data_IF_944507106589
#
_entry.id   IF_944507106589
#
_cell.length_a   1.000
_cell.length_b   1.000
_cell.length_c   1.000
_cell.angle_alpha   90.00
_cell.angle_beta   90.00
_cell.angle_gamma   90.00
#
_symmetry.space_group_name_H-M   'P 1'
#
loop_
_entity.id
_entity.type
_entity.pdbx_description
1 polymer ?
#
# COMPACT_ATOMS: atom_id res chain seq x y z
N UNK A 1 12.03 18.04 -3.65
CA UNK A 1 12.34 18.64 -2.48
C UNK A 1 13.34 16.99 -1.64
N UNK A 2 13.81 17.63 -0.40
CA UNK A 2 14.29 16.52 -0.13
C UNK A 2 13.30 15.74 1.19
N UNK A 3 13.08 14.47 0.74
CA UNK A 3 11.89 13.80 1.01
C UNK A 3 12.52 12.77 2.53
N UNK A 4 14.08 12.73 3.08
CA UNK A 4 14.46 12.49 4.00
C UNK A 4 14.17 12.58 5.16
N UNK A 5 13.87 14.32 5.30
CA UNK A 5 13.52 14.93 6.22
C UNK A 5 12.35 14.90 6.71
N UNK A 6 12.03 14.67 7.83
CA UNK A 6 10.85 14.80 8.47
C UNK A 6 10.04 15.77 8.24
N UNK A 7 8.93 16.19 7.83
CA UNK A 7 7.96 17.33 7.69
C UNK A 7 6.35 17.02 7.68
N UNK A 8 6.07 17.08 8.90
CA UNK A 8 4.30 16.72 8.75
C UNK A 8 3.73 17.76 8.48
N UNK A 9 3.99 19.08 8.11
CA UNK A 9 3.42 20.16 7.04
C UNK A 9 2.73 20.01 6.04
N UNK A 10 3.72 18.73 5.52
CA UNK A 10 3.27 17.99 4.34
C UNK A 10 2.49 16.85 4.06
N UNK A 11 1.94 16.44 5.00
CA UNK A 11 0.56 15.32 5.38
C UNK A 11 -0.46 16.30 5.52
N UNK A 12 -0.44 17.74 5.89
CA UNK A 12 -1.56 18.54 5.64
C UNK A 12 -2.66 18.79 3.83
N UNK A 13 -1.06 18.33 2.84
CA UNK A 13 -2.01 18.68 1.61
C UNK A 13 -3.06 17.94 1.26
N UNK A 14 -4.09 18.40 0.56
CA UNK A 14 -5.77 18.34 0.07
C UNK A 14 -5.77 16.70 -0.18
N UNK A 15 -5.05 15.77 -0.41
CA UNK A 15 -5.02 14.37 -1.22
C UNK A 15 -4.94 13.29 0.43
N UNK A 16 -4.54 14.14 1.46
CA UNK A 16 -4.57 13.51 2.70
C UNK A 16 -5.97 13.18 3.28
N UNK A 17 -6.58 14.33 2.67
CA UNK A 17 -8.49 14.44 2.94
C UNK A 17 -8.81 13.17 3.44
N UNK A 18 -8.42 12.43 2.48
CA UNK A 18 -9.28 11.12 2.74
C UNK A 18 -8.68 10.14 4.07
N UNK A 19 -7.92 10.67 4.52
CA UNK A 19 -7.11 10.19 5.82
C UNK A 19 -6.49 10.89 6.70
N UNK A 20 -7.26 11.78 6.78
CA UNK A 20 -6.76 13.24 7.71
C UNK A 20 -6.86 12.55 9.36
N UNK A 21 -8.06 11.51 9.41
CA UNK A 21 -8.12 11.08 10.76
C UNK A 21 -6.92 10.49 11.71
N UNK A 22 -6.17 9.88 10.44
CA UNK A 22 -5.10 8.75 10.58
C UNK A 22 -3.48 9.92 10.54
N UNK A 23 -3.60 11.24 10.02
CA UNK A 23 -2.70 11.81 9.88
C UNK A 23 -2.64 12.34 10.80
N UNK A 24 -3.73 12.90 11.87
CA UNK A 24 -3.85 13.63 12.76
C UNK A 24 -3.33 12.84 13.95
N UNK A 25 -2.87 11.69 14.30
CA UNK A 25 -2.45 10.54 15.36
C UNK A 25 -0.80 10.97 15.22
N UNK A 26 -0.17 11.13 13.81
CA UNK A 26 1.31 11.58 14.29
C UNK A 26 1.81 12.66 13.27
N UNK A 27 1.09 13.51 13.26
CA UNK A 27 1.62 14.81 12.91
C UNK A 27 2.00 15.78 14.35
N UNK A 28 2.17 14.96 15.26
CA UNK A 28 2.46 16.17 16.45
C UNK A 28 3.84 15.24 16.68
N UNK A 29 4.42 14.03 16.05
CA UNK A 29 5.97 13.69 16.05
C UNK A 29 6.92 14.08 15.70
N UNK A 30 7.79 14.50 17.05
CA UNK A 30 9.23 15.44 16.84
C UNK A 30 9.85 14.79 15.58
N UNK A 31 9.84 13.59 15.31
CA UNK A 31 10.73 12.92 13.98
C UNK A 31 10.26 12.07 13.26
N UNK A 32 10.30 11.46 12.67
CA UNK A 32 10.10 10.15 11.69
C UNK A 32 9.24 9.56 12.87
N UNK A 33 8.32 8.71 12.97
CA UNK A 33 7.44 7.45 13.82
C UNK A 33 8.01 6.57 13.65
N UNK A 34 8.32 5.86 15.16
CA UNK A 34 9.00 4.85 15.15
C UNK A 34 7.66 3.87 14.43
N UNK A 35 8.88 2.53 14.45
CA UNK A 35 7.74 1.23 14.07
C UNK A 35 6.89 1.20 15.04
N UNK A 36 7.34 1.38 16.32
CA UNK A 36 6.72 0.60 17.51
C UNK A 36 5.25 1.63 17.72
N UNK A 37 5.94 3.18 17.67
CA UNK A 37 4.84 4.24 17.40
C UNK A 37 3.79 3.81 17.00
N UNK A 38 4.04 3.12 15.18
CA UNK A 38 2.98 3.69 14.15
C UNK A 38 2.50 2.13 14.63
N UNK A 39 2.60 1.33 14.81
CA UNK A 39 1.99 -0.30 15.31
C UNK A 39 1.27 0.23 16.78
N UNK A 40 1.52 1.15 17.69
CA UNK A 40 0.68 1.77 18.68
C UNK A 40 -0.59 2.46 18.22
N UNK A 41 -0.24 3.02 17.21
CA UNK A 41 -0.98 4.07 17.10
C UNK A 41 -2.05 3.85 16.01
N UNK A 42 -1.91 2.93 15.06
CA UNK A 42 -2.31 1.79 14.12
C UNK A 42 -2.92 0.57 14.33
N UNK A 43 -3.02 0.26 15.68
CA UNK A 43 -3.41 -1.05 16.48
C UNK A 43 -4.44 -1.54 16.33
N UNK A 44 -5.57 -0.93 16.35
CA UNK A 44 -6.65 -1.11 15.89
C UNK A 44 -7.35 -2.03 14.93
N UNK A 45 -6.82 -0.90 14.27
CA UNK A 45 -6.79 -1.35 12.18
C UNK A 45 -5.85 -2.41 11.89
N UNK A 46 -4.54 -2.55 12.39
CA UNK A 46 -3.69 -3.39 11.97
C UNK A 46 -4.05 -4.80 12.85
N UNK A 47 -4.18 -5.09 13.77
CA UNK A 47 -4.87 -6.23 14.31
C UNK A 47 -6.27 -6.95 13.52
N UNK A 48 -6.84 -5.93 13.71
CA UNK A 48 -8.33 -6.35 13.08
C UNK A 48 -8.09 -7.27 11.78
N UNK A 49 -6.77 -6.96 10.64
CA UNK A 49 -6.55 -8.35 10.32
C UNK A 49 -5.67 -9.15 10.07
N UNK A 50 -4.98 -8.72 11.17
CA UNK A 50 -3.97 -9.94 11.66
C UNK A 50 -2.39 -9.55 11.40
N UNK A 51 -2.37 -8.38 11.19
CA UNK A 51 -1.28 -7.59 10.66
C UNK A 51 -0.45 -6.65 11.75
N UNK A 52 0.60 -6.93 11.33
CA UNK A 52 1.66 -5.45 12.18
C UNK A 52 3.00 -5.25 11.62
N UNK A 53 3.44 -4.25 11.78
CA UNK A 53 4.68 -3.35 11.28
C UNK A 53 5.66 -4.42 11.90
N UNK A 54 7.02 -4.74 10.99
CA UNK A 54 8.50 -4.95 12.04
C UNK A 54 9.37 -3.95 10.96
N UNK A 55 10.15 -3.89 11.94
CA UNK A 55 11.48 -3.09 11.59
C UNK A 55 12.44 -3.65 10.59
N UNK A 56 12.46 -3.45 8.98
CA UNK A 56 13.57 -4.27 8.13
C UNK A 56 13.66 -2.98 7.55
N UNK A 57 15.17 -3.47 6.59
CA UNK A 57 15.56 -2.94 5.68
C UNK A 57 15.04 -3.31 4.30
N UNK A 58 15.49 -3.17 3.00
CA UNK A 58 14.94 -3.61 2.24
C UNK A 58 14.91 -5.09 1.71
N UNK A 59 13.23 -5.49 1.38
CA UNK A 59 13.30 -7.06 1.61
C UNK A 59 14.44 -7.49 0.06
N UNK A 60 14.86 -8.88 0.42
CA UNK A 60 15.51 -9.33 -0.93
C UNK A 60 14.87 -10.93 -0.55
N UNK A 61 14.80 -11.53 -1.21
CA UNK A 61 14.71 -13.21 -1.96
C UNK A 61 16.05 -13.73 -1.11
N UNK A 62 15.80 -14.81 -0.25
CA UNK A 62 16.89 -15.71 0.21
C UNK A 62 16.62 -17.03 -0.18
N UNK A 63 17.58 -17.58 -0.24
CA UNK A 63 18.15 -19.07 -0.66
C UNK A 63 17.57 -19.75 0.40
N UNK A 64 16.71 -20.96 0.27
CA UNK A 64 16.73 -22.44 0.91
C UNK A 64 18.18 -23.17 0.81
N UNK A 65 17.36 -24.75 1.28
CA UNK A 65 19.18 -25.25 1.88
C UNK A 65 19.00 -25.74 0.71
N UNK A 66 18.12 -26.08 -0.26
CA UNK A 66 18.08 -26.48 -1.44
C UNK A 66 18.62 -25.70 -2.62
N UNK A 67 18.89 -24.43 -2.43
CA UNK A 67 19.72 -23.40 -3.37
C UNK A 67 18.56 -22.41 -4.20
N UNK A 68 17.30 -22.49 -4.11
CA UNK A 68 15.95 -22.55 -4.39
C UNK A 68 15.62 -20.92 -3.58
N UNK A 69 14.70 -20.44 -4.28
CA UNK A 69 14.37 -18.84 -3.19
C UNK A 69 13.12 -19.31 -2.49
N UNK A 70 13.68 -18.90 -1.21
CA UNK A 70 12.42 -19.65 0.04
C UNK A 70 11.38 -18.45 -0.52
N UNK A 71 10.25 -18.62 -0.11
CA UNK A 71 9.01 -17.89 -1.03
C UNK A 71 8.82 -17.36 0.63
N UNK A 72 8.73 -17.53 1.84
CA UNK A 72 8.49 -16.95 2.80
C UNK A 72 9.85 -15.35 3.21
N UNK A 73 10.48 -15.83 2.25
CA UNK A 73 11.33 -14.08 2.26
C UNK A 73 10.94 -13.17 1.29
N UNK A 74 9.89 -13.33 0.60
CA UNK A 74 9.41 -12.43 -0.32
C UNK A 74 7.83 -11.71 0.22
N UNK A 75 8.33 -10.29 -0.17
CA UNK A 75 7.65 -9.65 0.66
C UNK A 75 5.81 -9.59 0.88
N UNK A 76 4.96 -9.97 0.21
CA UNK A 76 4.05 -10.63 0.51
C UNK A 76 3.53 -11.34 0.69
N UNK A 77 4.03 -12.43 0.53
CA UNK A 77 4.50 -14.36 1.58
C UNK A 77 4.46 -13.60 2.45
N UNK A 78 5.79 -12.73 3.70
CA UNK A 78 5.71 -12.55 4.70
C UNK A 78 4.40 -11.96 5.28
N UNK A 79 3.71 -11.21 4.61
CA UNK A 79 2.67 -10.67 5.53
C UNK A 79 1.56 -11.69 5.60
N UNK A 80 0.89 -12.51 4.67
CA UNK A 80 0.17 -13.62 4.66
C UNK A 80 0.77 -14.57 5.71
N UNK A 81 2.01 -14.97 5.90
CA UNK A 81 2.31 -16.08 6.29
C UNK A 81 2.67 -15.78 7.68
N UNK A 82 3.06 -14.60 8.12
CA UNK A 82 3.61 -14.03 9.34
C UNK A 82 2.70 -13.09 10.06
N UNK A 83 2.05 -12.18 9.10
CA UNK A 83 0.93 -10.88 9.72
C UNK A 83 2.46 -10.39 9.81
N UNK A 84 3.41 -10.00 8.95
CA UNK A 84 4.30 -9.06 9.31
C UNK A 84 4.76 -8.06 8.16
N UNK A 85 4.22 -6.97 8.36
CA UNK A 85 4.59 -5.76 6.97
C UNK A 85 5.94 -5.41 7.47
N UNK A 86 7.09 -6.08 6.65
CA UNK A 86 8.39 -5.25 6.62
C UNK A 86 8.10 -3.78 6.17
N UNK A 87 9.02 -2.86 6.99
CA UNK A 87 8.74 -1.51 6.88
C UNK A 87 10.00 -0.60 7.27
N UNK A 88 10.69 0.01 7.01
CA UNK A 88 11.85 0.76 7.27
C UNK A 88 11.33 1.68 7.81
N UNK A 89 12.53 1.90 8.75
CA UNK A 89 12.48 3.42 9.38
C UNK A 89 12.72 4.46 8.92
N UNK A 90 12.34 6.03 8.82
CA UNK A 90 12.57 7.15 8.72
C UNK A 90 12.81 6.87 6.73
N UNK A 91 11.70 6.44 6.41
CA UNK A 91 10.78 6.39 5.09
C UNK A 91 9.93 6.58 4.69
N UNK A 92 9.80 7.81 3.47
CA UNK A 92 8.11 8.62 3.48
C UNK A 92 7.54 7.51 2.56
N UNK A 93 7.88 6.38 1.48
CA UNK A 93 7.60 5.01 0.92
C UNK A 93 6.62 4.00 2.34
N UNK A 94 7.46 3.60 3.12
CA UNK A 94 6.64 2.86 3.94
C UNK A 94 5.84 3.64 4.67
N UNK A 95 5.88 4.39 5.34
CA UNK A 95 5.61 5.87 5.99
C UNK A 95 3.92 5.58 5.68
N UNK A 96 4.03 5.95 4.53
CA UNK A 96 2.88 6.34 3.65
C UNK A 96 1.81 5.14 3.02
N UNK A 97 2.77 4.16 2.91
CA UNK A 97 1.99 2.24 2.83
C UNK A 97 1.44 2.00 4.44
N UNK A 98 1.79 2.02 4.92
CA UNK A 98 1.50 2.39 6.74
C UNK A 98 0.25 2.97 6.61
N UNK A 99 0.09 4.04 6.45
CA UNK A 99 -1.14 4.93 6.48
C UNK A 99 -1.96 4.37 5.31
N UNK A 100 -2.23 3.48 4.35
CA UNK A 100 -2.60 3.17 3.30
C UNK A 100 -3.56 1.65 4.30
N UNK A 101 -2.07 0.96 4.65
CA UNK A 101 -2.75 -0.03 5.36
C UNK A 101 -3.65 0.12 6.76
N UNK A 102 -3.57 1.16 7.52
CA UNK A 102 -4.20 1.45 8.42
C UNK A 102 -5.48 2.33 7.82
N UNK A 103 -5.61 2.70 6.66
CA UNK A 103 -7.11 3.31 5.91
C UNK A 103 -7.60 1.91 5.18
N UNK A 104 -6.89 1.10 4.49
CA UNK A 104 -7.85 0.58 3.90
C UNK A 104 -6.86 -1.37 3.99
N UNK A 105 -7.23 -1.72 5.48
CA UNK A 105 -6.48 -2.82 5.79
C UNK A 105 -7.01 -4.23 5.56
N UNK A 106 -8.28 -4.36 4.53
CA UNK A 106 -8.77 -5.08 4.50
C UNK A 106 -8.75 -5.69 2.85
N UNK A 107 -8.57 -4.72 2.06
CA UNK A 107 -8.20 -4.06 0.70
C UNK A 107 -6.78 -4.73 0.60
N UNK A 108 -5.50 -4.14 1.49
CA UNK A 108 -4.36 -4.15 1.44
C UNK A 108 -4.38 -5.47 1.77
N UNK A 109 -4.61 -6.73 2.77
CA UNK A 109 -5.03 -7.88 2.52
C UNK A 109 -4.76 -8.34 1.21
N UNK A 110 -6.31 -8.20 0.77
CA UNK A 110 -7.06 -8.74 -0.14
C UNK A 110 -6.06 -8.94 -1.59
N UNK A 111 -5.02 -7.21 -1.45
CA UNK A 111 -3.93 -7.33 -3.05
C UNK A 111 -3.21 -8.09 -2.17
N UNK A 112 -2.42 -8.05 -1.06
CA UNK A 112 -1.14 -8.96 -0.23
C UNK A 112 -1.45 -10.66 -0.97
N UNK A 113 -2.11 -10.86 -0.22
CA UNK A 113 -2.57 -12.50 -0.60
C UNK A 113 -3.04 -12.84 -2.34
N UNK A 114 -3.58 -12.05 -3.30
CA UNK A 114 -3.27 -12.20 -4.52
C UNK A 114 -1.93 -11.91 -5.08
N UNK A 115 -1.24 -10.81 -4.67
CA UNK A 115 0.29 -10.75 -5.53
C UNK A 115 1.57 -11.72 -4.77
N UNK A 116 1.10 -12.45 -3.43
CA UNK A 116 1.34 -13.49 -2.84
C UNK A 116 1.58 -14.70 -3.62
N UNK A 117 0.18 -14.87 -4.28
CA UNK A 117 -0.06 -15.81 -4.75
C UNK A 117 1.36 -16.51 -6.60
N UNK A 118 1.04 -14.99 -6.97
CA UNK A 118 1.88 -14.69 -7.97
C UNK A 118 3.53 -14.67 -7.63
N UNK A 119 3.76 -14.41 -6.33
CA UNK A 119 5.41 -14.39 -6.00
C UNK A 119 5.34 -15.81 -5.29
N UNK A 120 5.05 -16.60 -5.15
CA UNK A 120 5.30 -18.21 -4.95
C UNK A 120 5.58 -18.68 -6.50
N UNK A 121 4.52 -17.93 -7.35
CA UNK A 121 4.69 -18.69 -8.79
C UNK A 121 5.91 -18.23 -9.55
N UNK A 122 6.59 -16.86 -9.39
CA UNK A 122 7.85 -16.38 -9.90
C UNK A 122 8.95 -17.30 -8.94
N UNK A 123 8.89 -17.56 -8.03
CA UNK A 123 9.99 -17.93 -6.87
C UNK A 123 9.98 -19.61 -7.27
N UNK A 124 8.97 -20.33 -7.67
CA UNK A 124 8.93 -21.85 -7.82
C UNK A 124 10.05 -22.53 -8.69
N UNK A 125 11.02 -23.30 -7.46
CA UNK A 125 12.28 -23.64 -8.03
C UNK A 125 12.80 -22.93 -8.52
N UNK A 126 13.31 -22.13 -8.32
CA UNK A 126 14.16 -20.94 -9.13
C UNK A 126 14.82 -20.51 -8.27
N UNK A 127 16.47 -20.41 -8.23
CA UNK A 127 17.69 -19.52 -7.45
C UNK A 127 17.40 -17.82 -7.59
N UNK A 128 16.63 -17.67 -9.09
CA UNK A 128 16.93 -15.82 -8.76
C UNK A 128 15.51 -15.90 -8.78
N UNK A 129 14.99 -14.73 -9.07
CA UNK A 129 12.98 -14.55 -9.58
C UNK A 129 13.80 -14.29 -10.47
N UNK A 130 12.74 -14.20 -11.93
CA UNK A 130 12.36 -13.72 -13.08
C UNK A 130 12.54 -11.94 -13.08
N UNK A 131 13.37 -11.46 -13.83
CA UNK A 131 13.78 -10.14 -14.00
C UNK A 131 12.50 -9.34 -14.89
N UNK A 132 11.38 -10.18 -15.54
CA UNK A 132 10.42 -9.70 -16.17
C UNK A 132 9.07 -10.05 -15.04
N UNK A 133 7.90 -8.92 -14.82
CA UNK A 133 6.90 -9.54 -14.05
C UNK A 133 5.86 -9.89 -15.36
N UNK A 134 4.86 -11.06 -14.53
CA UNK A 134 3.92 -11.03 -15.58
C UNK A 134 2.65 -10.26 -15.44
N UNK A 135 1.70 -9.64 -16.54
CA UNK A 135 1.30 -8.37 -16.79
C UNK A 135 0.02 -8.34 -15.90
N UNK A 136 0.32 -9.84 -15.27
CA UNK A 136 -0.50 -9.50 -14.10
C UNK A 136 -0.37 -8.91 -12.79
N UNK A 137 0.92 -9.58 -12.98
CA UNK A 137 1.40 -8.89 -11.55
C UNK A 137 1.84 -7.36 -11.99
N UNK A 138 2.32 -6.88 -12.37
CA UNK A 138 1.94 -5.54 -13.06
C UNK A 138 0.61 -4.62 -12.28
N UNK A 139 -0.63 -5.38 -13.03
CA UNK A 139 -1.69 -4.68 -13.26
C UNK A 139 -1.52 -4.72 -11.49
N UNK A 140 -1.29 -5.53 -10.41
CA UNK A 140 -1.84 -5.65 -9.05
C UNK A 140 -0.97 -4.57 -8.28
N UNK A 141 0.52 -4.62 -8.93
CA UNK A 141 1.74 -3.84 -8.30
C UNK A 141 0.99 -2.04 -8.54
N UNK A 142 0.32 -2.03 -9.91
CA UNK A 142 -0.07 -0.61 -10.34
C UNK A 142 -1.08 -0.09 -9.79
N UNK A 143 -1.92 -0.74 -9.11
CA UNK A 143 -3.02 -0.96 -8.22
C UNK A 143 -2.59 -0.47 -7.01
N UNK A 144 -1.83 -1.30 -6.41
CA UNK A 144 -0.88 -1.08 -4.99
C UNK A 144 0.11 0.52 -5.10
N UNK A 145 0.16 0.71 -5.98
CA UNK A 145 1.38 2.00 -5.86
C UNK A 145 -0.10 3.08 -6.31
N UNK A 146 -0.99 2.78 -7.15
CA UNK A 146 -1.42 3.89 -8.03
C UNK A 146 -2.67 3.96 -8.40
N UNK A 147 -3.47 3.62 -7.40
CA UNK A 147 -5.19 3.60 -7.33
C UNK A 147 -5.43 4.63 -6.64
N UNK A 148 -7.07 4.86 -7.21
CA UNK A 148 -8.08 5.78 -6.26
C UNK A 148 -8.81 5.28 -6.72
N UNK A 149 -9.91 5.10 -5.38
CA UNK A 149 -10.33 4.16 -5.22
C UNK A 149 -12.17 5.09 -5.29
N UNK A 150 -13.13 5.58 -6.43
CA UNK A 150 -13.96 6.53 -6.70
C UNK A 150 -15.26 5.75 -6.01
N UNK A 151 -16.38 6.88 -5.80
CA UNK A 151 -17.57 6.42 -5.25
C UNK A 151 -18.41 7.34 -6.13
N UNK A 152 -19.43 7.05 -6.47
CA UNK A 152 -20.75 8.22 -6.96
C UNK A 152 -20.21 9.78 -6.51
N UNK A 153 -20.08 9.80 -5.05
CA UNK A 153 -19.58 10.83 -3.97
C UNK A 153 -18.50 11.25 -3.83
N UNK A 154 -17.55 10.63 -3.90
CA UNK A 154 -16.05 11.21 -3.61
C UNK A 154 -15.35 9.80 -4.07
N UNK A 155 -13.80 10.82 -3.82
CA UNK A 155 -12.83 9.46 -4.06
C UNK A 155 -11.75 9.53 -3.19
N UNK A 156 -10.98 8.32 -2.90
CA UNK A 156 -10.19 8.38 -1.99
C UNK A 156 -8.45 7.83 -2.72
N UNK A 157 -7.66 7.94 -2.10
CA UNK A 157 -6.37 7.71 -2.39
C UNK A 157 -6.01 6.78 -1.98
N UNK A 158 -5.83 5.56 -2.64
CA UNK A 158 -5.33 4.33 -2.17
C UNK A 158 -4.21 4.02 -2.42
N UNK A 159 -3.13 4.30 -3.16
CA UNK A 159 -1.90 4.30 -4.19
C UNK A 159 -1.32 4.94 -3.35
N UNK A 160 0.11 4.29 -2.26
CA UNK A 160 0.86 5.00 -1.63
C UNK A 160 1.44 5.81 -1.95
N UNK A 161 1.75 5.12 -3.41
CA UNK A 161 2.76 6.13 -4.32
C UNK A 161 2.40 7.55 -4.97
N UNK A 162 1.18 7.64 -5.22
CA UNK A 162 0.24 9.03 -5.04
C UNK A 162 0.93 9.85 -4.03
N UNK A 163 0.21 9.36 -2.66
CA UNK A 163 0.85 9.95 -1.29
C UNK A 163 2.26 10.46 -1.02
N UNK A 164 3.08 9.96 -1.66
CA UNK A 164 4.64 9.76 -1.73
C UNK A 164 4.63 11.44 -2.25
N UNK A 165 4.28 11.50 -3.98
CA UNK A 165 4.72 11.93 -4.68
C UNK A 165 3.63 13.48 -3.78
N UNK A 166 2.97 13.18 -3.67
CA UNK A 166 2.23 14.50 -2.52
C UNK A 166 3.07 15.15 -1.38
N UNK A 167 3.50 14.42 -0.91
CA UNK A 167 4.61 14.51 -0.19
C UNK A 167 6.01 14.87 -0.23
N UNK A 168 6.40 14.96 -1.72
CA UNK A 168 7.26 15.13 -2.33
C UNK A 168 7.15 16.54 -2.86
N UNK A 169 5.86 16.60 -3.19
CA UNK A 169 5.32 18.31 -3.60
C UNK A 169 5.21 17.70 -5.37
N UNK A 170 5.08 17.21 -5.65
CA UNK A 170 5.03 16.52 -7.32
C UNK A 170 3.70 16.27 -7.47
N UNK A 171 3.34 17.19 -7.92
CA UNK A 171 1.31 16.75 -8.17
C UNK A 171 1.46 16.38 -9.53
N UNK A 172 2.17 16.27 -10.04
CA UNK A 172 1.56 16.03 -11.79
C UNK A 172 1.40 14.08 -12.33
N UNK A 173 0.99 13.96 -11.31
CA UNK A 173 0.85 12.01 -10.97
C UNK A 173 -0.48 11.67 -11.85
N UNK A 174 -0.53 10.58 -12.00
CA UNK A 174 -1.71 10.06 -12.42
C UNK A 174 -1.94 8.26 -12.14
N UNK A 175 -3.01 8.30 -11.77
CA UNK A 175 -3.60 7.31 -10.78
C UNK A 175 -4.59 6.58 -11.56
N UNK A 176 -4.55 5.12 -11.56
CA UNK A 176 -5.77 4.28 -12.13
C UNK A 176 -7.11 4.58 -11.11
N UNK A 177 -8.35 4.87 -11.93
CA UNK A 177 -9.27 4.91 -11.13
C UNK A 177 -9.98 3.74 -11.37
N UNK A 178 -10.46 3.02 -10.24
CA UNK A 178 -11.22 2.19 -9.67
C UNK A 178 -12.72 2.49 -9.29
N UNK A 179 -13.51 2.58 -10.04
CA UNK A 179 -15.38 2.67 -9.90
C UNK A 179 -15.52 1.84 -8.69
N UNK A 180 -16.03 2.04 -7.41
CA UNK A 180 -16.90 1.45 -6.77
C UNK A 180 -18.23 2.10 -6.61
N UNK A 181 -19.34 1.04 -6.55
CA UNK A 181 -20.76 0.83 -6.50
C UNK A 181 -21.26 2.21 -5.31
N UNK A 182 -22.68 2.43 -5.39
CA UNK A 182 -23.18 3.80 -4.68
C UNK A 182 -23.08 2.86 -3.49
N UNK A 183 -22.77 2.07 -2.94
CA UNK A 183 -23.05 1.25 -1.76
C UNK A 183 -21.85 2.30 -0.59
N UNK A 184 -20.96 1.89 -1.37
CA UNK A 184 -19.69 2.37 -0.19
C UNK A 184 -19.55 4.72 0.06
N UNK A 185 -19.90 4.98 1.03
CA UNK A 185 -20.31 5.88 1.62
C UNK A 185 -19.24 6.41 2.75
N UNK A 186 -18.12 5.09 3.59
CA UNK A 186 -17.28 5.78 4.34
C UNK A 186 -16.43 4.83 3.76
N UNK A 187 -15.12 5.14 4.66
CA UNK A 187 -13.81 4.81 4.68
C UNK A 187 -13.59 3.18 4.46
N UNK A 188 -14.13 2.64 5.94
CA UNK A 188 -14.62 0.68 5.95
C UNK A 188 -15.63 0.35 4.55
N UNK A 189 -16.46 1.09 4.26
CA UNK A 189 -16.96 0.56 3.49
C UNK A 189 -16.52 0.52 2.37
N UNK A 190 -15.81 1.26 1.27
CA UNK A 190 -14.72 1.24 0.59
C UNK A 190 -13.77 0.37 0.52
N UNK A 191 -13.11 -0.07 1.45
CA UNK A 191 -12.30 -0.85 2.04
C UNK A 191 -13.17 -2.30 2.28
N UNK A 192 -13.82 -2.72 2.81
CA UNK A 192 -14.35 -4.17 2.51
C UNK A 192 -15.11 -4.21 0.84
N UNK A 193 -15.78 -3.40 0.27
CA UNK A 193 -15.91 -3.26 -0.99
C UNK A 193 -14.90 -3.56 -2.35
N UNK A 194 -14.01 -3.12 -1.82
CA UNK A 194 -12.46 -3.14 -2.90
C UNK A 194 -12.04 -4.35 -2.27
N UNK A 195 -12.17 -4.72 -1.10
CA UNK A 195 -11.69 -5.78 -0.54
C UNK A 195 -12.07 -7.44 -1.42
N UNK A 196 -13.57 -7.11 -1.71
CA UNK A 196 -14.26 -8.04 -2.09
C UNK A 196 -14.65 -7.99 -3.69
N UNK A 197 -13.33 -7.17 -4.10
CA UNK A 197 -13.56 -6.71 -5.46
C UNK A 197 -12.87 -8.29 -6.24
N UNK A 198 -13.59 -8.33 -7.47
CA UNK A 198 -12.30 -9.63 -8.55
C UNK A 198 -11.34 -8.28 -8.83
N UNK A 199 -10.46 -7.78 -8.29
CA UNK A 199 -9.20 -7.30 -8.92
C UNK A 199 -8.53 -7.21 -10.84
N UNK A 200 -8.61 -8.24 -10.84
CA UNK A 200 -8.53 -9.02 -12.57
C UNK A 200 -9.77 -8.47 -13.46
N UNK A 201 -10.82 -8.05 -13.16
CA UNK A 201 -11.80 -7.24 -13.64
C UNK A 201 -11.83 -5.42 -13.41
N UNK A 202 -11.82 -5.37 -12.52
CA UNK A 202 -12.10 -3.96 -11.67
C UNK A 202 -10.81 -2.90 -12.40
N UNK A 203 -9.69 -3.06 -12.74
CA UNK A 203 -8.42 -2.64 -13.43
C UNK A 203 -8.93 -2.37 -15.04
N UNK A 204 -9.39 -1.85 -15.11
CA UNK A 204 -9.37 -1.17 -16.79
C UNK A 204 -7.72 -0.69 -17.28
N UNK A 205 -7.27 -0.94 -18.97
CA UNK A 205 -6.37 -0.62 -19.19
C UNK A 205 -6.39 0.72 -19.64
N UNK A 206 -5.43 1.81 -19.60
CA UNK A 206 -5.51 3.02 -20.19
C UNK A 206 -4.60 4.31 -19.44
N UNK A 207 -4.25 5.41 -20.07
CA UNK A 207 -3.01 6.35 -19.66
C UNK A 207 -2.91 6.77 -18.13
N UNK A 208 -4.01 6.16 -17.43
CA UNK A 208 -4.15 6.57 -15.80
C UNK A 208 -5.26 8.33 -15.81
N UNK A 209 -5.67 8.66 -15.08
CA UNK A 209 -6.34 9.92 -15.02
C UNK A 209 -5.31 10.80 -13.95
N UNK A 210 -5.27 11.91 -14.34
CA UNK A 210 -4.57 13.24 -13.53
C UNK A 210 -5.15 12.85 -12.21
N UNK A 211 -4.25 12.94 -10.97
CA UNK A 211 -5.04 12.85 -9.55
C UNK A 211 -5.56 14.14 -9.27
N UNK A 212 -5.01 15.69 -9.62
CA UNK A 212 -5.36 16.66 -9.51
C UNK A 212 -6.95 17.16 -9.99
N UNK A 213 -7.17 15.84 -11.19
CA UNK A 213 -8.36 16.32 -11.81
C UNK A 213 -9.88 15.13 -10.88
N UNK A 214 -9.69 14.47 -9.67
CA UNK A 214 -10.00 13.29 -9.35
C UNK A 214 -10.42 13.84 -7.65
N UNK A 215 -9.21 14.34 -7.18
CA UNK A 215 -9.17 14.42 -5.97
C UNK A 215 -9.36 16.32 -4.94
#
# INVERSE_FOLDING_TARGET
MDVSVWDPVRLAHPWFAGISDLVARIDDEPDWPSIETLNERFADELAGVGVHLVESGKTKATLATDGTIDPASLYEVRIIERGEIPTRARNAHDLLNTLIWAAFPHAKLALSRSLAVLQRERAAGRARLPATRTPEHDRLALVDEGAVLRTPSRAWIFGHAILEHAYAGELGVRGTVIELGESAQSRPDVDRLFAAADLARVVRRGPGVAVTELV
#
